data_IF_093296487113
#
_entry.id   IF_093296487113
#
_cell.length_a   1.000
_cell.length_b   1.000
_cell.length_c   1.000
_cell.angle_alpha   90.00
_cell.angle_beta   90.00
_cell.angle_gamma   90.00
#
_symmetry.space_group_name_H-M   'P 1'
#
loop_
_entity.id
_entity.type
_entity.pdbx_description
1 polymer ?
#
# COMPACT_ATOMS: atom_id res chain seq x y z
N UNK A 1 0.28 -9.27 16.91
CA UNK A 1 -0.83 -8.35 16.82
C UNK A 1 -0.38 -8.00 15.06
N UNK A 2 -1.57 -8.39 14.31
CA UNK A 2 -1.75 -8.18 13.10
C UNK A 2 -2.14 -6.52 12.18
N UNK A 3 -1.96 -5.27 13.18
CA UNK A 3 -2.08 -4.21 12.95
C UNK A 3 -1.13 -3.41 12.36
N UNK A 4 0.21 -3.38 12.55
CA UNK A 4 0.86 -3.22 11.27
C UNK A 4 0.55 -3.12 10.07
N UNK A 5 0.33 -4.76 9.53
CA UNK A 5 -0.25 -5.09 8.16
C UNK A 5 -1.22 -4.08 7.46
N UNK A 6 -2.29 -4.27 8.47
CA UNK A 6 -3.51 -3.52 8.15
C UNK A 6 -3.15 -1.89 8.55
N UNK A 7 -2.58 -1.69 9.21
CA UNK A 7 -2.21 0.45 9.00
C UNK A 7 -1.44 0.60 7.48
N UNK A 8 -0.34 -0.02 7.29
CA UNK A 8 0.44 -0.80 5.52
C UNK A 8 -0.60 -0.63 4.59
N UNK A 9 -1.73 -1.54 5.02
CA UNK A 9 -3.16 -2.00 3.64
C UNK A 9 -3.92 -0.47 3.72
N UNK A 10 -4.47 -0.18 4.75
CA UNK A 10 -5.31 0.86 4.49
C UNK A 10 -4.42 2.21 3.95
N UNK A 11 -3.21 2.21 4.82
CA UNK A 11 -2.56 3.57 3.62
C UNK A 11 -2.42 3.05 2.30
N UNK A 12 -1.80 1.94 1.68
CA UNK A 12 -2.05 1.92 0.48
C UNK A 12 -3.46 1.82 0.06
N UNK A 13 -4.14 1.38 0.48
CA UNK A 13 -5.67 1.34 -0.37
C UNK A 13 -6.15 3.01 -0.42
N UNK A 14 -5.60 4.03 0.69
CA UNK A 14 -5.64 5.76 0.71
C UNK A 14 -4.83 6.28 -0.64
N UNK A 15 -4.00 5.86 -0.86
CA UNK A 15 -3.20 6.34 -1.95
C UNK A 15 -2.48 7.71 -1.38
N UNK A 16 -2.79 8.80 -2.63
CA UNK A 16 -1.73 9.83 -1.74
C UNK A 16 -2.74 10.93 -1.73
N UNK A 17 -4.05 10.81 -1.07
CA UNK A 17 -4.75 11.66 -0.17
C UNK A 17 -4.57 11.15 1.38
N UNK A 18 -3.99 9.78 1.75
CA UNK A 18 -3.66 9.36 3.05
C UNK A 18 -5.03 9.28 3.49
N UNK A 19 -4.65 8.86 5.19
CA UNK A 19 -6.07 8.96 6.11
C UNK A 19 -5.41 9.52 7.36
N UNK A 20 -6.46 9.54 8.17
CA UNK A 20 -6.83 10.64 9.52
C UNK A 20 -6.00 9.46 10.74
N UNK A 21 -5.71 9.74 11.53
CA UNK A 21 -5.18 8.65 12.33
C UNK A 21 -6.57 8.39 12.71
N UNK A 22 -7.76 8.62 13.28
CA UNK A 22 -8.74 8.60 13.44
C UNK A 22 -9.37 7.36 12.49
N UNK A 23 -9.49 7.63 11.42
CA UNK A 23 -10.00 6.42 10.16
C UNK A 23 -9.15 5.55 10.44
N UNK A 24 -7.73 5.89 10.42
CA UNK A 24 -7.07 4.62 10.37
C UNK A 24 -7.44 3.67 11.51
N UNK A 25 -7.04 4.30 12.74
CA UNK A 25 -7.61 3.07 13.89
C UNK A 25 -9.27 2.81 13.80
N UNK A 26 -9.60 3.15 13.26
CA UNK A 26 -11.36 2.48 12.84
C UNK A 26 -11.23 1.48 12.21
N UNK A 27 -10.63 2.10 10.80
CA UNK A 27 -10.04 0.59 9.82
C UNK A 27 -9.22 -0.97 10.43
N UNK A 28 -8.41 -0.21 11.60
CA UNK A 28 -7.57 -1.77 12.03
C UNK A 28 -8.44 -2.32 13.04
N UNK A 29 -9.26 -1.50 13.92
CA UNK A 29 -10.13 -1.95 14.78
C UNK A 29 -10.99 -3.01 14.34
N UNK A 30 -12.03 -2.17 12.87
CA UNK A 30 -12.94 -3.26 12.63
C UNK A 30 -11.88 -4.51 11.77
N UNK A 31 -11.19 -4.35 11.12
CA UNK A 31 -10.46 -5.76 10.46
C UNK A 31 -9.74 -6.64 11.99
N UNK A 32 -9.52 -6.30 12.89
CA UNK A 32 -8.87 -6.88 14.12
C UNK A 32 -10.06 -7.49 14.87
N UNK A 33 -10.79 -6.59 15.26
CA UNK A 33 -11.95 -6.61 16.12
C UNK A 33 -12.80 -8.03 15.73
N UNK A 34 -13.16 -9.17 16.31
CA UNK A 34 -13.84 -10.31 16.24
C UNK A 34 -14.89 -10.74 17.59
N UNK A 35 -15.62 -11.22 17.17
CA UNK A 35 -16.42 -12.16 18.05
C UNK A 35 -15.45 -13.00 19.17
N UNK A 36 -14.76 -13.80 18.93
CA UNK A 36 -13.78 -14.61 19.55
C UNK A 36 -12.76 -13.95 20.66
N UNK A 37 -12.33 -12.47 20.32
CA UNK A 37 -10.67 -11.76 20.41
C UNK A 37 -11.51 -10.29 20.23
N UNK A 38 -12.34 -10.11 21.58
CA UNK A 38 -12.79 -8.58 21.18
C UNK A 38 -11.70 -7.54 21.47
N UNK A 39 -11.55 -6.72 20.70
CA UNK A 39 -9.87 -5.73 21.20
C UNK A 39 -10.86 -4.23 21.82
N UNK A 40 -9.69 -4.00 22.53
CA UNK A 40 -10.15 -2.35 23.00
C UNK A 40 -10.09 -0.94 21.94
N UNK A 41 -10.48 -0.44 21.40
CA UNK A 41 -11.13 0.76 20.16
C UNK A 41 -9.50 1.91 21.00
N UNK A 42 -9.60 2.03 22.17
CA UNK A 42 -8.51 2.86 22.94
C UNK A 42 -7.24 2.49 22.51
N UNK A 43 -6.82 1.05 23.16
CA UNK A 43 -5.61 0.02 22.58
C UNK A 43 -5.01 0.55 21.61
N UNK A 44 -5.77 0.06 20.52
CA UNK A 44 -5.63 0.24 18.87
C UNK A 44 -5.58 1.78 18.27
N UNK A 45 -6.43 2.41 19.01
CA UNK A 45 -5.60 4.18 18.86
C UNK A 45 -4.32 4.54 19.16
N UNK A 46 -4.12 4.29 20.43
CA UNK A 46 -2.96 4.54 21.11
C UNK A 46 -1.64 3.78 20.17
N UNK A 47 -1.63 2.49 20.19
CA UNK A 47 -1.07 1.72 19.34
C UNK A 47 -0.64 2.52 17.91
N UNK A 48 -1.74 2.70 16.90
CA UNK A 48 -1.60 3.61 15.61
C UNK A 48 -0.97 4.68 15.55
N UNK A 49 -1.49 5.77 16.78
CA UNK A 49 -0.54 6.66 17.01
C UNK A 49 1.19 6.80 17.23
N UNK A 50 1.45 5.38 18.25
CA UNK A 50 2.84 5.27 18.21
C UNK A 50 3.48 4.87 17.06
N UNK A 51 2.92 3.92 16.22
CA UNK A 51 3.53 3.35 15.10
C UNK A 51 3.66 4.17 13.91
N UNK A 52 2.84 4.98 13.59
CA UNK A 52 2.65 6.08 12.65
C UNK A 52 3.69 7.49 13.12
N UNK A 53 4.03 7.70 14.24
CA UNK A 53 4.94 8.18 14.90
C UNK A 53 6.25 7.84 14.89
N UNK A 54 6.62 6.99 15.06
CA UNK A 54 8.22 6.30 14.65
C UNK A 54 8.15 6.18 13.56
N UNK A 55 7.20 6.05 12.37
CA UNK A 55 7.52 5.20 10.94
C UNK A 55 7.50 6.98 10.44
N UNK A 56 7.17 7.88 10.78
CA UNK A 56 7.41 9.27 10.01
C UNK A 56 8.60 10.14 10.66
N UNK A 57 9.46 9.91 11.58
CA UNK A 57 10.74 10.68 11.99
C UNK A 57 11.93 10.81 10.98
N UNK A 58 12.16 9.35 10.59
CA UNK A 58 13.70 8.70 9.61
C UNK A 58 13.12 9.13 8.19
N UNK A 59 14.52 9.77 7.53
CA UNK A 59 14.76 10.69 6.57
C UNK A 59 14.59 9.76 5.58
N UNK A 60 14.43 8.49 5.28
CA UNK A 60 14.64 7.42 4.70
C UNK A 60 12.32 7.11 5.58
N UNK A 61 11.85 7.53 5.45
CA UNK A 61 10.53 6.94 6.67
C UNK A 61 9.69 6.28 5.68
N UNK A 62 8.99 5.10 6.14
CA UNK A 62 7.81 4.76 5.52
C UNK A 62 6.64 5.39 5.07
N UNK A 63 6.41 6.10 6.11
CA UNK A 63 5.05 6.75 6.12
C UNK A 63 5.51 8.24 5.99
N UNK A 64 4.73 8.80 5.21
CA UNK A 64 4.93 10.67 4.90
C UNK A 64 3.37 10.79 5.72
N UNK A 65 4.11 12.23 6.25
CA UNK A 65 2.97 13.47 6.83
C UNK A 65 2.31 14.54 5.18
N UNK A 66 1.31 14.42 4.98
CA UNK A 66 0.36 15.19 4.16
C UNK A 66 0.28 16.74 4.80
N UNK A 67 -1.03 16.27 5.95
CA UNK A 67 -1.91 17.51 6.67
C UNK A 67 -1.32 16.92 8.00
N UNK A 68 -1.96 17.84 9.27
CA UNK A 68 -2.12 17.60 10.52
C UNK A 68 -2.47 16.43 11.45
N UNK A 69 -2.13 15.45 11.19
CA UNK A 69 -2.71 14.69 11.55
C UNK A 69 -3.32 13.23 10.62
N UNK A 70 -2.59 13.55 9.49
CA UNK A 70 -2.81 13.13 7.66
C UNK A 70 -1.51 11.92 7.41
N UNK A 71 -1.96 10.76 7.39
CA UNK A 71 -0.02 9.90 6.92
C UNK A 71 -0.78 9.45 5.82
N UNK A 72 0.06 8.90 5.23
CA UNK A 72 0.69 8.48 3.69
C UNK A 72 1.74 7.27 3.57
N UNK A 73 1.79 6.64 2.80
CA UNK A 73 2.95 5.49 2.03
C UNK A 73 3.61 6.23 1.65
N UNK A 74 5.42 6.11 1.96
CA UNK A 74 5.91 7.16 1.06
C UNK A 74 6.51 6.72 -0.28
N UNK A 75 6.27 7.38 -1.25
CA UNK A 75 6.22 6.92 -2.79
C UNK A 75 8.03 7.20 -2.55
N UNK A 76 8.76 8.15 -2.34
CA UNK A 76 10.53 7.90 -2.54
C UNK A 76 11.14 7.01 -1.69
N UNK A 77 10.02 6.11 -1.03
CA UNK A 77 10.80 5.27 -0.43
C UNK A 77 11.03 3.66 -1.02
N UNK A 78 11.96 2.84 -1.75
CA UNK A 78 11.95 1.58 -2.28
C UNK A 78 10.90 0.32 -1.62
N UNK A 79 10.72 0.32 -0.50
CA UNK A 79 9.95 -0.38 0.62
C UNK A 79 8.61 -0.07 0.23
N UNK A 80 7.95 1.22 0.18
CA UNK A 80 6.49 1.26 -0.29
C UNK A 80 6.33 1.31 -1.50
N UNK A 81 7.04 1.31 -2.35
CA UNK A 81 6.94 1.12 -3.85
C UNK A 81 6.34 -0.09 -4.17
N UNK A 82 6.68 -0.85 -3.69
CA UNK A 82 6.64 -2.69 -3.44
C UNK A 82 5.52 -2.81 -2.87
N UNK A 83 4.83 -2.37 -1.88
CA UNK A 83 3.90 -1.92 -1.48
C UNK A 83 2.70 -1.47 -2.21
N UNK A 84 2.64 -0.73 -3.09
CA UNK A 84 1.78 0.21 -3.61
C UNK A 84 2.14 -0.47 -5.65
N UNK A 85 0.74 -0.78 -5.79
CA UNK A 85 0.55 -1.24 -7.22
C UNK A 85 0.63 -0.11 -7.91
N UNK A 86 1.75 -0.10 -8.58
CA UNK A 86 1.60 1.49 -9.32
C UNK A 86 0.88 1.29 -10.71
N UNK A 87 -0.52 1.08 -10.66
CA UNK A 87 -1.23 1.45 -12.02
C UNK A 87 -0.76 2.59 -13.04
N UNK A 88 -0.20 2.39 -14.12
CA UNK A 88 -0.08 3.08 -15.06
C UNK A 88 -1.00 3.26 -15.94
N UNK A 89 -2.16 4.05 -16.53
CA UNK A 89 -2.98 4.72 -17.06
C UNK A 89 -2.36 5.01 -18.69
N UNK A 90 -0.88 4.45 -18.94
CA UNK A 90 0.18 4.36 -19.90
C UNK A 90 -1.27 4.23 -21.21
N UNK A 91 -1.68 4.06 -22.34
CA UNK A 91 -2.17 3.83 -22.98
C UNK A 91 -0.66 2.88 -24.31
N UNK A 92 -1.18 1.54 -23.41
CA UNK A 92 -0.42 0.52 -24.32
C UNK A 92 -0.47 1.03 -25.65
N UNK A 93 0.84 1.82 -26.19
CA UNK A 93 0.98 1.38 -27.47
C UNK A 93 1.84 0.40 -28.08
N UNK A 94 0.65 -0.33 -28.35
CA UNK A 94 1.58 -1.67 -29.16
C UNK A 94 1.96 -1.67 -30.28
N UNK A 95 3.52 -1.62 -30.29
CA UNK A 95 3.97 -1.84 -31.29
C UNK A 95 3.68 -3.24 -31.78
N UNK A 96 3.68 -2.83 -32.61
CA UNK A 96 3.04 -4.41 -33.48
C UNK A 96 4.70 -5.38 -33.62
N UNK A 97 5.16 -5.75 -32.87
CA UNK A 97 6.16 -7.14 -32.96
C UNK A 97 6.04 -7.80 -34.90
N UNK A 98 6.94 -7.38 -35.56
CA UNK A 98 6.93 -8.67 -36.72
C UNK A 98 6.61 -9.69 -36.45
N UNK A 99 5.63 -10.02 -37.29
CA UNK A 99 5.04 -11.49 -37.28
C UNK A 99 6.10 -12.47 -37.50
N UNK A 100 7.29 -13.02 -37.21
CA UNK A 100 8.48 -13.85 -38.22
C UNK A 100 7.53 -14.80 -37.66
N UNK A 101 7.28 -15.66 -38.93
CA UNK A 101 7.17 -17.03 -39.17
C UNK A 101 7.85 -17.71 -38.46
N UNK A 102 7.55 -18.22 -37.56
CA UNK A 102 9.07 -19.50 -37.20
C UNK A 102 8.51 -21.45 -37.33
N UNK A 103 7.94 -21.05 -38.44
CA UNK A 103 7.36 -22.40 -38.63
C UNK A 103 8.29 -23.03 -39.78
N UNK A 104 8.60 -24.13 -39.69
CA UNK A 104 9.58 -25.16 -40.46
C UNK A 104 8.84 -25.12 -42.25
N UNK A 105 9.42 -24.49 -43.01
CA UNK A 105 9.17 -25.29 -44.44
C UNK A 105 8.91 -26.83 -44.29
N UNK A 106 7.38 -27.23 -44.55
CA UNK A 106 7.09 -29.00 -44.38
C UNK A 106 7.82 -29.23 -46.27
N UNK A 107 8.37 -28.38 -46.60
CA UNK A 107 8.63 -29.06 -48.53
C UNK A 107 9.72 -28.38 -49.08
N UNK A 108 11.09 -28.21 -48.28
CA UNK A 108 12.22 -28.18 -47.94
C UNK A 108 13.12 -29.31 -48.54
N UNK A 109 13.27 -29.47 -49.71
CA UNK A 109 13.61 -31.00 -50.68
C UNK A 109 15.03 -31.22 -50.09
#
# INVERSE_FOLDING_TARGET
MQYDKEILRVLAEAGDEGLSVQNISRHVFNACNSFFNPIDQDEVRRYVQSYLLKNSKTANALLAKNKKGVYKLNANNQLSEQLLFQFHDEPEVYKEKPIIDQSLSLFDD
#
